data_IF_775208639652
#
_entry.id   IF_775208639652
#
_cell.length_a   1.000
_cell.length_b   1.000
_cell.length_c   1.000
_cell.angle_alpha   90.00
_cell.angle_beta   90.00
_cell.angle_gamma   90.00
#
_symmetry.space_group_name_H-M   'P 1'
#
loop_
_entity.id
_entity.type
_entity.pdbx_description
1 polymer ?
#
# COMPACT_ATOMS: atom_id res chain seq x y z
N UNK A 1 17.87 5.81 28.01
CA UNK A 1 17.34 6.59 26.29
C UNK A 1 16.92 5.75 25.80
N UNK A 2 17.48 4.39 25.87
CA UNK A 2 16.80 3.61 24.56
C UNK A 2 15.52 2.88 25.25
N UNK A 3 15.51 2.50 26.65
CA UNK A 3 14.47 2.04 26.95
C UNK A 3 13.00 2.71 27.01
N UNK A 4 13.21 4.18 27.34
CA UNK A 4 12.08 5.28 27.11
C UNK A 4 12.00 5.29 25.24
N UNK A 5 12.68 5.53 24.18
CA UNK A 5 12.18 5.14 22.98
C UNK A 5 11.36 3.79 22.73
N UNK A 6 11.85 2.61 22.90
CA UNK A 6 11.51 1.01 22.88
C UNK A 6 9.84 1.44 23.26
N UNK A 7 9.73 1.83 24.79
CA UNK A 7 8.57 1.84 25.14
C UNK A 7 7.40 2.94 24.18
N UNK A 8 8.15 3.95 24.04
CA UNK A 8 7.41 5.41 23.22
C UNK A 8 6.76 4.06 21.81
N UNK A 9 7.62 3.60 20.84
CA UNK A 9 7.43 2.56 19.91
C UNK A 9 6.56 1.91 19.88
N UNK A 10 6.05 0.96 21.39
CA UNK A 10 5.21 -0.12 21.49
C UNK A 10 3.92 0.98 21.64
N UNK A 11 4.00 1.62 22.95
CA UNK A 11 2.55 2.22 23.06
C UNK A 11 2.27 2.97 21.80
N UNK A 12 2.91 3.65 21.08
CA UNK A 12 2.58 4.37 19.85
C UNK A 12 1.62 3.49 18.34
N UNK A 13 2.50 1.93 18.57
CA UNK A 13 2.04 1.11 18.01
C UNK A 13 0.57 0.57 18.58
N UNK A 14 0.54 0.33 19.59
CA UNK A 14 -0.51 -0.38 20.29
C UNK A 14 -2.06 0.47 20.11
N UNK A 15 -1.16 2.12 20.12
CA UNK A 15 -2.57 3.33 20.18
C UNK A 15 -3.31 3.09 19.03
N UNK A 16 -2.40 2.70 17.76
CA UNK A 16 -2.51 2.65 16.12
C UNK A 16 -4.03 1.26 16.30
N UNK A 17 -3.08 0.13 17.00
CA UNK A 17 -4.02 -1.10 16.67
C UNK A 17 -5.30 -0.72 17.81
N UNK A 18 -5.53 -0.05 18.63
CA UNK A 18 -6.87 0.57 19.25
C UNK A 18 -7.43 1.18 18.31
N UNK A 19 -7.08 1.97 17.90
CA UNK A 19 -7.67 2.72 16.90
C UNK A 19 -8.36 2.21 15.58
N UNK A 20 -7.58 1.49 15.10
CA UNK A 20 -7.87 0.79 14.33
C UNK A 20 -9.24 -0.15 14.30
N UNK A 21 -9.27 -0.59 15.42
CA UNK A 21 -10.13 -1.43 16.08
C UNK A 21 -11.84 -0.77 16.30
N UNK A 22 -11.63 0.31 16.97
CA UNK A 22 -12.97 1.39 17.50
C UNK A 22 -13.47 2.01 15.38
N UNK A 23 -12.55 2.13 14.98
CA UNK A 23 -12.80 2.61 13.54
C UNK A 23 -13.76 1.35 12.60
N UNK A 24 -13.14 0.66 13.16
CA UNK A 24 -13.80 -0.81 12.79
C UNK A 24 -15.10 -1.39 12.82
N UNK A 25 -14.64 -1.04 14.81
CA UNK A 25 -16.24 -1.30 15.51
C UNK A 25 -17.29 0.04 14.94
N UNK A 26 -16.82 1.04 14.64
CA UNK A 26 -18.26 2.04 14.21
C UNK A 26 -18.86 1.93 13.11
N UNK A 27 -17.92 1.57 12.05
CA UNK A 27 -18.27 1.18 10.27
C UNK A 27 -18.86 -0.50 10.44
N UNK A 28 -18.61 -1.18 10.89
CA UNK A 28 -19.54 -2.69 10.77
C UNK A 28 -18.82 -3.49 10.53
N UNK A 29 -17.42 -2.96 10.62
CA UNK A 29 -16.26 -3.66 10.03
C UNK A 29 -15.44 -4.69 10.88
N UNK A 30 -15.04 -6.38 10.43
CA UNK A 30 -14.60 -6.68 11.11
C UNK A 30 -12.70 -6.25 11.03
N UNK A 31 -11.94 -6.34 12.54
CA UNK A 31 -10.43 -5.85 12.57
C UNK A 31 -10.02 -6.50 11.71
N UNK A 32 -9.68 -8.02 11.18
CA UNK A 32 -9.21 -9.15 10.39
C UNK A 32 -9.21 -8.43 8.93
N UNK A 33 -10.38 -7.67 8.79
CA UNK A 33 -10.13 -7.04 7.03
C UNK A 33 -9.35 -5.56 7.19
N UNK A 34 -8.43 -5.19 8.06
CA UNK A 34 -7.39 -4.14 8.13
C UNK A 34 -6.78 -4.71 8.46
N UNK A 35 -5.46 -4.74 7.10
CA UNK A 35 -4.02 -4.64 7.22
C UNK A 35 -3.04 -3.35 7.99
N UNK A 36 -2.28 -3.45 8.75
CA UNK A 36 -1.48 -1.97 9.31
C UNK A 36 0.03 -2.76 8.75
N UNK A 37 0.08 -1.51 7.67
CA UNK A 37 1.84 -1.63 7.08
C UNK A 37 2.22 -0.83 7.96
N UNK A 38 3.44 -0.90 8.74
CA UNK A 38 4.02 -0.10 9.50
C UNK A 38 5.51 0.52 8.46
N UNK A 39 5.38 1.71 8.31
CA UNK A 39 5.98 2.50 7.64
C UNK A 39 7.18 2.74 8.15
N UNK A 40 8.56 1.91 7.46
CA UNK A 40 10.09 1.89 8.00
C UNK A 40 10.97 2.64 7.65
N UNK A 41 10.30 3.31 6.28
CA UNK A 41 11.51 4.68 5.55
C UNK A 41 12.04 4.98 6.41
N UNK A 42 13.52 5.76 6.51
CA UNK A 42 14.50 6.25 7.10
C UNK A 42 14.85 5.63 8.57
N UNK A 43 13.92 4.49 9.07
CA UNK A 43 14.38 4.11 10.42
C UNK A 43 15.13 2.55 10.32
N UNK A 44 16.01 2.51 11.97
CA UNK A 44 16.82 1.97 12.40
C UNK A 44 16.10 0.66 11.81
N UNK A 45 16.95 -0.30 11.31
CA UNK A 45 16.47 -1.61 12.21
C UNK A 45 16.17 -2.70 13.21
N UNK A 46 16.68 -1.55 13.99
CA UNK A 46 16.28 -1.95 15.64
C UNK A 46 15.22 -1.47 15.74
N UNK A 47 14.65 -0.15 15.37
CA UNK A 47 13.09 0.51 15.23
C UNK A 47 12.42 -0.83 14.55
N UNK A 48 12.27 -1.31 13.37
CA UNK A 48 11.90 -2.69 12.92
C UNK A 48 11.97 -3.76 13.74
N UNK A 49 13.26 -4.23 14.57
CA UNK A 49 12.97 -5.38 15.24
C UNK A 49 11.65 -5.35 16.61
N UNK A 50 11.49 -3.91 17.18
CA UNK A 50 11.03 -3.60 18.36
C UNK A 50 9.48 -3.83 17.65
N UNK A 51 9.33 -3.30 16.69
CA UNK A 51 7.85 -3.45 15.94
C UNK A 51 7.65 -4.97 15.71
N UNK A 52 8.07 -5.29 14.87
CA UNK A 52 8.11 -7.09 14.47
C UNK A 52 8.00 -8.17 16.24
N UNK A 53 8.54 -7.59 17.33
CA UNK A 53 8.49 -8.35 18.30
C UNK A 53 7.00 -8.17 19.14
N UNK A 54 6.47 -6.50 18.94
CA UNK A 54 5.00 -6.81 19.02
C UNK A 54 4.00 -7.70 18.50
N UNK A 55 4.51 -8.35 17.27
CA UNK A 55 3.56 -9.22 16.40
C UNK A 55 3.48 -8.07 15.37
N UNK A 56 4.19 -7.32 14.49
CA UNK A 56 3.48 -7.11 13.37
C UNK A 56 4.76 -7.71 12.26
N UNK A 57 4.27 -7.69 11.18
CA UNK A 57 4.37 -8.68 10.07
C UNK A 57 4.47 -7.43 8.97
N UNK A 58 4.01 -6.68 8.82
CA UNK A 58 3.89 -5.75 7.04
C UNK A 58 4.37 -4.39 7.51
N UNK A 59 5.58 -4.68 6.22
CA UNK A 59 6.55 -3.15 6.95
C UNK A 59 6.48 -2.71 5.33
N UNK A 60 6.29 -1.53 5.21
CA UNK A 60 6.32 -0.39 4.16
C UNK A 60 7.89 0.58 3.71
N UNK A 61 8.22 0.45 2.63
CA UNK A 61 9.30 1.06 2.40
C UNK A 61 9.40 2.04 1.11
N UNK A 62 9.81 2.94 1.45
CA UNK A 62 9.46 4.06 -0.19
C UNK A 62 10.74 4.20 -0.80
N UNK A 63 12.10 3.47 -0.20
CA UNK A 63 13.63 3.60 -1.45
C UNK A 63 13.87 2.45 -1.69
N UNK A 64 14.40 1.99 -2.79
CA UNK A 64 14.44 0.53 -2.98
C UNK A 64 15.69 -0.21 -2.63
N UNK A 65 16.88 1.18 -2.26
CA UNK A 65 18.04 0.46 -1.57
C UNK A 65 18.24 0.22 -0.32
N UNK A 66 17.30 1.05 0.23
CA UNK A 66 16.85 0.77 1.57
C UNK A 66 15.92 -0.52 2.10
N UNK A 67 15.10 -0.85 1.24
CA UNK A 67 14.13 -2.36 1.29
C UNK A 67 15.11 -3.42 0.93
N UNK A 68 15.70 -3.48 -0.08
CA UNK A 68 17.01 -4.42 -0.36
C UNK A 68 17.61 -4.73 0.76
N UNK A 69 17.87 -3.74 1.67
CA UNK A 69 19.15 -3.74 2.81
C UNK A 69 18.85 -4.59 4.03
N UNK A 70 17.27 -3.84 3.81
CA UNK A 70 15.96 -4.79 5.10
C UNK A 70 15.65 -5.82 4.64
N UNK A 71 15.26 -6.39 3.92
CA UNK A 71 14.93 -7.36 3.11
C UNK A 71 16.10 -8.63 3.27
N UNK A 72 17.53 -8.11 3.44
CA UNK A 72 18.70 -9.25 3.59
C UNK A 72 19.28 -9.35 4.73
N UNK A 73 18.91 -8.30 5.77
CA UNK A 73 19.17 -7.99 7.22
C UNK A 73 18.44 -8.98 8.04
N UNK A 74 16.69 -8.83 7.66
CA UNK A 74 15.96 -8.92 8.51
C UNK A 74 15.09 -10.16 8.79
N UNK A 75 14.59 -11.02 9.74
CA UNK A 75 13.90 -11.83 9.63
C UNK A 75 12.70 -12.13 8.26
N UNK A 76 13.04 -13.70 7.76
CA UNK A 76 12.44 -13.69 6.24
C UNK A 76 10.82 -14.26 6.20
N UNK A 77 9.91 -14.02 7.10
CA UNK A 77 8.67 -13.94 7.69
C UNK A 77 8.35 -12.47 7.52
N UNK A 78 8.84 -11.45 7.63
CA UNK A 78 8.74 -10.11 7.24
C UNK A 78 7.86 -9.96 5.97
N UNK A 79 6.60 -9.40 6.17
CA UNK A 79 5.94 -9.11 4.65
C UNK A 79 6.41 -7.83 4.03
N UNK A 80 7.44 -7.58 2.80
CA UNK A 80 7.45 -5.97 2.85
C UNK A 80 6.59 -5.84 1.15
N UNK A 81 5.81 -4.32 1.44
CA UNK A 81 5.61 -3.28 0.87
C UNK A 81 6.05 -2.59 0.20
N UNK A 82 6.27 -2.17 -1.15
CA UNK A 82 6.75 -1.37 -1.91
C UNK A 82 5.72 0.06 -2.28
N UNK A 83 6.06 0.96 -1.42
CA UNK A 83 4.91 1.77 -0.97
C UNK A 83 5.25 2.71 -1.83
N UNK A 84 6.62 3.32 -2.26
CA UNK A 84 7.21 4.31 -2.84
C UNK A 84 6.67 4.49 -4.19
N UNK A 85 7.33 5.32 -5.19
CA UNK A 85 7.50 5.97 -6.08
C UNK A 85 8.81 5.12 -6.47
N UNK A 86 8.15 4.29 -7.75
CA UNK A 86 9.50 3.32 -7.99
C UNK A 86 10.06 3.85 -9.67
N UNK A 87 10.94 3.39 -9.93
CA UNK A 87 11.81 3.98 -11.21
C UNK A 87 11.86 2.47 -11.74
N UNK A 88 11.93 2.83 -13.10
CA UNK A 88 11.63 1.19 -13.78
C UNK A 88 13.19 1.08 -14.04
N UNK A 89 14.56 1.65 -13.87
CA UNK A 89 15.63 0.80 -13.67
C UNK A 89 15.61 0.22 -12.40
N UNK A 90 14.93 0.14 -11.61
CA UNK A 90 15.05 0.00 -9.68
C UNK A 90 14.01 -1.32 -9.77
N UNK A 91 12.87 -1.67 -10.94
CA UNK A 91 12.26 -2.84 -10.75
C UNK A 91 12.92 -4.17 -10.54
N UNK A 92 13.70 -4.59 -11.01
CA UNK A 92 14.58 -5.76 -10.96
C UNK A 92 14.71 -6.17 -9.62
N UNK A 93 15.29 -5.22 -8.65
CA UNK A 93 15.24 -4.54 -6.71
C UNK A 93 14.35 -5.42 -6.20
N UNK A 94 13.09 -4.86 -7.01
CA UNK A 94 11.53 -4.79 -5.79
C UNK A 94 10.66 -6.34 -5.89
N UNK A 95 10.73 -6.82 -7.64
CA UNK A 95 10.40 -8.09 -8.20
C UNK A 95 10.99 -8.98 -6.94
N UNK A 96 10.42 -9.84 -6.87
CA UNK A 96 10.44 -11.07 -5.91
C UNK A 96 10.81 -10.74 -4.70
N UNK A 97 11.02 -9.62 -4.11
CA UNK A 97 11.18 -9.09 -2.70
C UNK A 97 10.47 -8.40 -1.71
N UNK A 98 9.36 -7.37 -2.57
CA UNK A 98 7.91 -6.90 -2.53
C UNK A 98 7.20 -8.04 -2.65
N UNK A 99 5.95 -8.22 -1.63
CA UNK A 99 5.06 -9.02 -1.48
C UNK A 99 4.15 -8.15 -2.39
N UNK A 100 4.08 -6.86 -2.29
CA UNK A 100 2.65 -6.22 -2.60
C UNK A 100 3.66 -4.92 -3.66
N UNK A 101 3.37 -4.61 -4.17
CA UNK A 101 4.24 -2.68 -5.10
C UNK A 101 2.41 -1.90 -5.25
N UNK A 102 2.44 -1.14 -4.51
CA UNK A 102 1.54 -0.10 -4.23
C UNK A 102 1.40 1.47 -4.94
N UNK A 103 2.36 1.38 -5.94
CA UNK A 103 2.91 2.11 -6.33
C UNK A 103 3.02 1.74 -8.32
N UNK A 104 1.84 1.82 -8.62
CA UNK A 104 2.02 1.77 -10.33
C UNK A 104 1.36 2.45 -10.74
N UNK A 105 1.89 4.05 -11.70
CA UNK A 105 1.46 4.73 -12.03
C UNK A 105 1.45 5.04 -13.43
N UNK A 106 1.95 4.19 -14.17
CA UNK A 106 1.90 3.99 -15.85
C UNK A 106 2.28 2.79 -16.53
N UNK A 107 1.73 2.35 -17.49
CA UNK A 107 2.01 1.36 -18.44
C UNK A 107 3.61 0.98 -18.22
N UNK A 108 3.99 2.21 -18.54
CA UNK A 108 6.01 1.72 -18.46
C UNK A 108 6.15 1.23 -17.64
N UNK A 109 5.75 1.54 -16.44
CA UNK A 109 6.05 0.50 -15.06
C UNK A 109 5.16 -0.46 -14.98
N UNK A 110 4.11 -0.65 -15.49
CA UNK A 110 3.96 -2.40 -15.13
C UNK A 110 4.25 -2.70 -16.10
N UNK A 111 4.66 -2.73 -17.67
CA UNK A 111 5.45 -3.18 -18.00
C UNK A 111 6.91 -3.89 -17.76
N UNK A 112 7.01 -3.21 -17.17
CA UNK A 112 8.83 -3.29 -16.67
C UNK A 112 8.30 -4.62 -15.26
N UNK A 113 7.47 -4.47 -14.40
CA UNK A 113 6.96 -5.31 -13.81
C UNK A 113 6.83 -6.46 -14.12
N UNK A 114 5.90 -6.47 -14.76
CA UNK A 114 5.66 -7.95 -15.58
C UNK A 114 6.57 -8.75 -16.87
N UNK A 115 7.13 -7.92 -17.12
CA UNK A 115 8.72 -8.30 -18.11
C UNK A 115 9.85 -9.39 -16.95
N UNK A 116 9.91 -8.28 -15.23
CA UNK A 116 10.51 -8.88 -14.69
C UNK A 116 10.10 -10.11 -13.87
N UNK A 117 9.34 -10.03 -13.60
CA UNK A 117 8.22 -11.37 -12.80
C UNK A 117 8.34 -12.33 -13.73
N UNK A 118 7.55 -12.31 -15.17
CA UNK A 118 7.79 -13.48 -16.16
C UNK A 118 9.12 -13.84 -16.29
N UNK A 119 10.41 -12.98 -16.42
CA UNK A 119 11.91 -13.46 -16.26
C UNK A 119 11.89 -14.46 -15.03
N UNK A 120 11.47 -14.11 -13.88
CA UNK A 120 11.69 -14.92 -12.45
C UNK A 120 10.77 -15.89 -12.39
N UNK A 121 9.84 -16.15 -13.00
CA UNK A 121 8.90 -17.28 -13.03
C UNK A 121 8.41 -17.09 -11.85
N UNK A 122 7.46 -16.04 -11.63
CA UNK A 122 6.32 -15.18 -10.57
C UNK A 122 5.62 -14.33 -11.43
N UNK A 123 4.64 -14.31 -10.59
CA UNK A 123 3.40 -13.39 -10.02
C UNK A 123 3.52 -12.13 -9.46
N UNK A 124 3.77 -11.06 -9.84
CA UNK A 124 3.91 -9.96 -8.81
C UNK A 124 2.61 -8.71 -8.51
N UNK A 125 2.32 -9.29 -7.20
CA UNK A 125 1.03 -9.07 -6.98
C UNK A 125 1.15 -6.57 -6.93
N UNK A 126 0.48 -6.17 -7.75
CA UNK A 126 0.54 -4.72 -7.64
C UNK A 126 -1.09 -4.01 -7.34
N UNK A 127 -0.95 -2.71 -6.88
CA UNK A 127 -1.77 -1.87 -6.69
C UNK A 127 -1.61 -0.77 -8.00
N UNK A 128 -2.72 0.26 -8.72
CA UNK A 128 -2.35 1.15 -9.58
C UNK A 128 -2.68 2.12 -8.31
N UNK A 129 -1.83 3.35 -8.46
CA UNK A 129 -1.69 4.30 -7.73
C UNK A 129 -2.81 5.26 -8.62
N UNK A 130 -3.81 6.08 -7.52
CA UNK A 130 -4.73 7.10 -8.50
C UNK A 130 -4.66 8.51 -7.72
N UNK A 131 -4.36 9.45 -8.45
CA UNK A 131 -3.89 10.71 -7.60
C UNK A 131 -5.94 10.83 -7.81
N UNK A 132 -6.50 10.87 -6.85
CA UNK A 132 -8.13 11.47 -6.29
C UNK A 132 -8.50 12.77 -6.22
N UNK A 133 -7.51 13.57 -5.81
CA UNK A 133 -7.69 14.37 -5.19
C UNK A 133 -7.17 15.72 -6.61
N UNK A 134 -6.70 15.01 -7.92
CA UNK A 134 -6.02 16.11 -8.86
C UNK A 134 -5.07 16.59 -8.49
N UNK A 135 -4.00 16.60 -7.88
CA UNK A 135 -3.07 17.20 -7.01
C UNK A 135 -1.64 17.50 -8.16
N UNK A 136 -1.40 18.67 -8.77
CA UNK A 136 -0.70 18.41 -10.11
C UNK A 136 0.55 17.68 -9.95
N UNK A 137 1.58 17.55 -8.56
CA UNK A 137 2.48 17.64 -8.61
C UNK A 137 2.41 16.16 -7.92
N UNK A 138 1.62 15.21 -7.66
CA UNK A 138 1.20 13.97 -7.55
C UNK A 138 1.22 13.15 -8.41
N UNK A 139 1.74 11.64 -8.18
CA UNK A 139 2.05 10.46 -8.82
C UNK A 139 0.56 9.98 -8.55
N UNK A 140 0.45 9.10 -9.80
CA UNK A 140 -1.08 8.21 -9.94
C UNK A 140 -2.19 8.60 -11.29
N UNK A 141 -2.47 7.95 -11.98
CA UNK A 141 -3.42 7.70 -12.78
C UNK A 141 -4.66 8.79 -11.81
N UNK A 142 -5.43 9.83 -13.40
CA UNK A 142 -6.68 10.28 -12.78
C UNK A 142 -7.56 8.96 -13.25
N UNK A 143 -9.15 9.54 -11.99
CA UNK A 143 -10.05 7.90 -11.66
C UNK A 143 -10.20 7.54 -12.78
N UNK A 144 -10.89 8.71 -13.90
CA UNK A 144 -11.32 8.27 -15.36
C UNK A 144 -10.23 7.61 -16.41
N UNK A 145 -8.97 7.24 -16.02
CA UNK A 145 -8.16 6.54 -16.41
C UNK A 145 -7.50 5.22 -16.45
N UNK A 146 -8.27 4.73 -15.27
CA UNK A 146 -7.97 3.65 -14.24
C UNK A 146 -8.94 2.46 -15.31
N UNK A 147 -9.56 2.57 -15.50
CA UNK A 147 -10.78 1.48 -16.83
C UNK A 147 -9.86 0.89 -17.97
N UNK A 148 -9.17 2.21 -18.62
CA UNK A 148 -8.52 1.89 -19.62
C UNK A 148 -7.09 1.18 -19.54
N UNK A 149 -6.82 1.77 -18.17
CA UNK A 149 -5.33 1.33 -18.07
C UNK A 149 -5.68 -0.30 -17.34
N UNK A 150 -6.17 -0.78 -16.83
CA UNK A 150 -6.81 -2.09 -16.09
C UNK A 150 -6.92 -2.95 -17.62
N UNK A 151 -7.51 -2.62 -18.68
CA UNK A 151 -8.27 -3.30 -19.61
C UNK A 151 -6.53 -3.42 -20.71
N UNK A 152 -6.18 -2.55 -20.56
CA UNK A 152 -4.50 -2.34 -21.37
C UNK A 152 -3.80 -3.43 -20.83
N UNK A 153 -4.07 -3.65 -19.53
CA UNK A 153 -2.72 -4.94 -18.74
C UNK A 153 -3.12 -6.23 -18.79
N UNK A 154 -4.62 -6.60 -18.74
CA UNK A 154 -5.42 -7.40 -18.26
C UNK A 154 -5.12 -8.98 -18.73
N UNK A 155 -3.95 -8.43 -19.77
CA UNK A 155 -3.56 -9.89 -20.48
C UNK A 155 -1.79 -10.26 -20.01
N UNK A 156 -1.50 -9.35 -19.01
CA UNK A 156 -0.28 -9.77 -18.45
C UNK A 156 0.05 -10.65 -17.34
N UNK A 157 1.02 -11.68 -17.50
CA UNK A 157 1.06 -12.91 -16.98
C UNK A 157 1.86 -12.73 -15.96
N UNK A 158 2.82 -11.96 -16.09
CA UNK A 158 3.95 -11.68 -14.71
C UNK A 158 3.05 -10.84 -13.34
N UNK A 159 1.60 -10.12 -13.75
CA UNK A 159 1.44 -8.97 -12.93
C UNK A 159 -0.06 -9.42 -12.08
N UNK A 160 -0.62 -9.37 -10.97
CA UNK A 160 -1.84 -9.74 -10.97
C UNK A 160 -2.12 -8.32 -10.37
N UNK A 161 -3.18 -7.76 -10.78
CA UNK A 161 -3.50 -6.18 -10.08
C UNK A 161 -4.83 -6.77 -8.91
N UNK A 162 -4.33 -6.47 -7.32
CA UNK A 162 -5.38 -6.29 -6.61
C UNK A 162 -5.88 -5.52 -6.01
N UNK A 163 -5.78 -4.02 -6.31
CA UNK A 163 -6.81 -3.00 -6.28
C UNK A 163 -6.13 -1.76 -6.63
N UNK A 164 -6.60 -0.67 -5.43
CA UNK A 164 -5.92 0.64 -5.75
C UNK A 164 -5.39 1.15 -4.63
N UNK A 165 -4.94 2.22 -5.09
CA UNK A 165 -4.03 3.12 -3.87
C UNK A 165 -3.58 4.45 -4.07
N UNK A 166 -3.83 5.25 -3.06
CA UNK A 166 -4.43 6.65 -3.02
C UNK A 166 -3.27 7.15 -2.30
N UNK A 167 -2.92 8.17 -1.98
CA UNK A 167 -1.83 9.20 -1.17
C UNK A 167 -2.68 10.81 -1.17
N UNK A 168 -3.57 10.53 -0.31
CA UNK A 168 -4.62 11.42 0.03
C UNK A 168 -4.08 13.36 0.35
N UNK A 169 -4.29 14.53 0.15
CA UNK A 169 -3.47 15.29 0.58
C UNK A 169 -3.09 15.65 1.63
N UNK A 170 -2.80 16.18 2.52
CA UNK A 170 -2.30 16.68 3.88
C UNK A 170 -3.15 17.87 3.97
N UNK A 171 -3.82 17.45 5.06
CA UNK A 171 -5.70 18.49 5.45
C UNK A 171 -5.06 18.51 7.09
N UNK A 172 -5.53 19.74 7.80
CA UNK A 172 -6.10 19.81 8.86
C UNK A 172 -6.78 18.93 10.02
N UNK A 173 -8.07 19.28 8.88
CA UNK A 173 -9.05 18.11 9.66
C UNK A 173 -9.21 16.72 8.53
N UNK A 174 -8.69 15.70 9.30
CA UNK A 174 -9.02 14.22 8.61
C UNK A 174 -10.05 14.14 7.50
N UNK A 175 -11.13 14.60 8.50
CA UNK A 175 -12.76 14.62 7.60
C UNK A 175 -12.52 14.94 6.52
N UNK A 176 -12.11 16.04 6.12
CA UNK A 176 -11.83 16.81 4.54
C UNK A 176 -11.18 15.59 3.63
N UNK A 177 -10.46 14.57 3.76
CA UNK A 177 -10.24 13.62 3.10
C UNK A 177 -11.56 12.56 2.89
N UNK A 178 -12.15 12.97 3.76
CA UNK A 178 -13.44 11.25 3.25
C UNK A 178 -13.56 11.09 2.31
N UNK A 179 -14.16 12.00 1.08
CA UNK A 179 -14.77 12.01 -0.06
C UNK A 179 -13.77 11.49 -0.95
N UNK A 180 -12.13 11.48 -1.04
CA UNK A 180 -11.29 10.80 -1.45
C UNK A 180 -11.24 9.27 -1.22
N UNK A 181 -11.70 9.46 0.10
CA UNK A 181 -11.64 7.76 0.76
C UNK A 181 -12.92 6.96 -0.40
N UNK A 182 -13.89 7.89 -0.17
CA UNK A 182 -15.18 7.36 -0.77
C UNK A 182 -15.03 7.35 -2.64
N UNK A 183 -14.52 8.28 -2.82
CA UNK A 183 -14.20 8.10 -4.67
C UNK A 183 -13.33 6.84 -4.83
N UNK A 184 -12.55 6.57 -4.33
CA UNK A 184 -11.32 5.37 -4.10
C UNK A 184 -11.84 4.17 -4.15
N UNK A 185 -13.02 4.03 -3.24
CA UNK A 185 -13.51 2.94 -2.75
C UNK A 185 -14.67 2.51 -4.14
N UNK A 186 -15.67 3.84 -4.36
CA UNK A 186 -16.21 3.59 -5.72
C UNK A 186 -15.67 3.26 -7.22
N UNK A 187 -14.60 3.90 -7.22
CA UNK A 187 -13.70 3.09 -8.56
C UNK A 187 -13.52 2.15 -8.39
N UNK A 188 -13.34 1.41 -7.33
CA UNK A 188 -13.04 -0.31 -7.28
C UNK A 188 -14.22 -1.20 -7.34
N UNK A 189 -15.11 -0.60 -7.07
CA UNK A 189 -16.58 -1.55 -6.89
C UNK A 189 -16.96 -1.25 -8.43
N UNK A 190 -16.95 0.13 -9.01
CA UNK A 190 -17.10 -0.06 -10.24
C UNK A 190 -16.10 -0.45 -11.48
N UNK A 191 -15.00 -1.05 -10.99
CA UNK A 191 -13.86 -1.57 -11.97
C UNK A 191 -14.24 -3.17 -11.87
N UNK A 192 -14.51 -3.50 -10.24
CA UNK A 192 -14.97 -4.92 -9.89
C UNK A 192 -16.08 -5.56 -10.89
N UNK A 193 -17.79 -4.35 -10.92
CA UNK A 193 -18.38 -4.58 -11.78
C UNK A 193 -18.13 -5.01 -13.31
N UNK A 194 -17.06 -4.53 -14.06
CA UNK A 194 -16.92 -4.61 -15.29
C UNK A 194 -16.45 -6.19 -15.31
N UNK A 195 -15.78 -6.73 -14.74
CA UNK A 195 -15.32 -8.57 -14.78
C UNK A 195 -14.52 -8.02 -16.28
N UNK A 196 -13.57 -7.66 -15.74
CA UNK A 196 -12.39 -7.70 -16.43
C UNK A 196 -11.74 -8.82 -15.74
N UNK A 197 -11.07 -9.64 -17.26
CA UNK A 197 -10.40 -10.70 -16.65
C UNK A 197 -8.89 -10.43 -16.39
N UNK A 198 -8.51 -11.12 -15.13
CA UNK A 198 -7.23 -10.87 -13.90
C UNK A 198 -7.40 -9.85 -13.64
N UNK A 199 -8.48 -9.28 -13.45
CA UNK A 199 -8.33 -8.20 -12.50
C UNK A 199 -9.43 -7.93 -11.40
N UNK A 200 -9.01 -8.17 -10.41
CA UNK A 200 -9.75 -8.22 -9.01
C UNK A 200 -9.32 -7.23 -7.53
N UNK A 201 -10.02 -6.39 -7.61
CA UNK A 201 -10.54 -4.83 -6.55
C UNK A 201 -10.59 -4.79 -5.53
N UNK A 202 -9.52 -5.98 -4.78
CA UNK A 202 -10.25 -6.53 -3.41
C UNK A 202 -8.89 -6.01 -2.24
N UNK A 203 -7.90 -5.32 -2.70
CA UNK A 203 -7.36 -4.42 -1.62
C UNK A 203 -7.04 -2.83 -2.26
N UNK A 204 -7.54 -1.93 -1.01
CA UNK A 204 -7.54 -0.41 -0.68
C UNK A 204 -6.75 -0.04 0.15
N UNK A 205 -5.86 0.23 -0.16
CA UNK A 205 -4.37 0.95 -0.21
C UNK A 205 -4.63 2.71 0.09
N UNK A 206 -4.95 2.86 1.49
CA UNK A 206 -5.23 4.92 1.49
C UNK A 206 -5.16 4.82 3.17
N UNK A 207 -5.03 5.96 3.18
CA UNK A 207 -5.11 6.13 4.86
C UNK A 207 -3.58 6.16 5.25
N UNK A 208 -3.18 7.50 5.99
CA UNK A 208 -1.81 7.75 6.25
C UNK A 208 -1.66 8.08 8.00
N UNK A 209 -0.42 8.52 8.86
CA UNK A 209 -0.70 9.31 9.97
C UNK A 209 -1.95 10.00 10.45
N UNK A 210 -2.43 10.12 9.65
CA UNK A 210 -3.16 11.19 10.49
C UNK A 210 -4.85 11.27 9.61
N UNK A 211 -4.75 10.54 8.40
CA UNK A 211 -6.43 9.99 7.87
C UNK A 211 -6.62 8.56 8.10
N UNK A 212 -5.86 7.91 8.36
CA UNK A 212 -5.94 6.45 8.11
C UNK A 212 -7.20 6.05 9.23
N UNK A 213 -8.04 6.22 10.26
CA UNK A 213 -9.18 6.38 10.91
C UNK A 213 -10.05 6.53 10.13
N UNK A 214 -10.22 7.46 9.07
CA UNK A 214 -10.95 7.77 8.23
C UNK A 214 -11.18 7.03 7.23
N UNK A 215 -9.86 6.64 6.75
CA UNK A 215 -9.66 5.90 5.59
C UNK A 215 -9.93 4.28 5.96
N UNK A 216 -9.93 3.83 7.34
CA UNK A 216 -10.63 2.57 7.85
C UNK A 216 -12.30 2.79 7.76
N UNK A 217 -12.85 3.29 7.99
CA UNK A 217 -14.31 3.57 8.24
C UNK A 217 -15.05 3.95 6.61
N UNK A 218 -14.22 4.25 5.42
CA UNK A 218 -14.54 4.15 4.38
C UNK A 218 -13.87 2.60 3.76
N UNK A 219 -13.56 2.05 4.26
CA UNK A 219 -13.30 0.84 3.43
C UNK A 219 -11.85 0.55 3.26
N UNK A 220 -10.78 0.98 3.40
CA UNK A 220 -9.25 0.75 3.56
C UNK A 220 -9.59 -0.88 4.25
N UNK A 221 -8.55 -1.53 2.95
CA UNK A 221 -8.06 -2.89 3.61
C UNK A 221 -6.57 -3.15 4.43
N UNK A 222 -5.44 -1.69 3.40
CA UNK A 222 -4.07 -1.22 3.96
C UNK A 222 -4.07 0.08 4.11
N UNK A 223 -3.53 0.00 5.40
CA UNK A 223 -3.15 1.54 6.01
C UNK A 223 -1.88 1.77 6.12
N UNK A 224 -0.98 2.77 6.02
CA UNK A 224 0.42 3.16 6.40
C UNK A 224 0.35 4.51 7.21
#
# INVERSE_FOLDING_TARGET
MLDNHNEMLKSNYEAVKKNIKAACERSGRDKSEVCLIAVSKTKPQEDIMQIYECGEHQFGENYVQEMVDKVDALPKDIVWHMIGHLQRNKVKYVVGRASMIHSVDSLRLAEAVNQEAVKKGIVADILIEVNVAGELNKFGFKPEEVEAFVRAISGFSGIRVRGLMTSAPYVENPEDNRCYFRQLKQLCVDINAKNIDNINMDVLSMGMTNDYVIAVEEGATHIR
#
